data_IF_158850856514
#
_entry.id   IF_158850856514
#
_cell.length_a   1.000
_cell.length_b   1.000
_cell.length_c   1.000
_cell.angle_alpha   90.00
_cell.angle_beta   90.00
_cell.angle_gamma   90.00
#
_symmetry.space_group_name_H-M   'P 1'
#
loop_
_entity.id
_entity.type
_entity.pdbx_description
1 polymer ?
#
# COMPACT_ATOMS: atom_id res chain seq x y z
N UNK A 1 14.45 1.26 40.31
CA UNK A 1 14.05 0.26 39.03
C UNK A 1 13.87 1.59 37.79
N UNK A 2 14.84 1.41 37.13
CA UNK A 2 15.00 2.21 35.84
C UNK A 2 13.81 2.32 35.00
N UNK A 3 13.10 3.11 35.06
CA UNK A 3 11.93 2.95 33.59
C UNK A 3 12.39 3.01 32.13
N UNK A 4 11.52 2.12 31.86
CA UNK A 4 11.55 1.38 30.46
C UNK A 4 11.94 2.30 29.40
N UNK A 5 11.69 3.39 29.60
CA UNK A 5 11.93 4.78 28.70
C UNK A 5 13.79 5.08 28.07
N UNK A 6 14.47 4.41 29.63
CA UNK A 6 15.68 4.87 29.38
C UNK A 6 16.66 4.01 28.57
N UNK A 7 16.31 2.95 28.42
CA UNK A 7 16.80 1.63 27.58
C UNK A 7 16.81 1.79 26.12
N UNK A 8 15.55 2.27 25.47
CA UNK A 8 15.85 2.54 24.35
C UNK A 8 16.25 3.85 23.59
N UNK A 9 17.26 4.64 24.09
CA UNK A 9 17.78 6.00 23.18
C UNK A 9 19.43 5.62 22.89
N UNK A 10 20.16 4.03 23.69
CA UNK A 10 21.16 3.92 23.32
C UNK A 10 21.34 2.76 21.74
N UNK A 11 20.24 2.72 21.69
CA UNK A 11 20.25 1.60 20.14
C UNK A 11 20.38 2.06 19.27
N UNK A 12 21.28 1.49 17.87
CA UNK A 12 21.82 2.05 16.92
C UNK A 12 20.38 2.06 15.96
N UNK A 13 19.72 3.29 15.17
CA UNK A 13 18.62 3.53 14.51
C UNK A 13 18.06 2.29 13.68
N UNK A 14 18.65 1.23 13.33
CA UNK A 14 18.14 -0.07 13.09
C UNK A 14 17.87 -0.98 13.66
N UNK A 15 17.95 -1.01 15.12
CA UNK A 15 17.44 -2.01 15.75
C UNK A 15 16.05 -1.54 16.92
N UNK A 16 16.06 0.25 16.81
CA UNK A 16 15.04 1.15 17.18
C UNK A 16 13.98 0.95 16.12
N UNK A 17 14.17 1.21 14.92
CA UNK A 17 12.91 0.83 13.55
C UNK A 17 12.52 -0.49 13.94
N UNK A 18 13.46 -1.32 13.90
CA UNK A 18 12.34 -3.27 14.13
C UNK A 18 12.01 -3.48 15.38
N UNK A 19 12.33 -2.92 16.66
CA UNK A 19 11.76 -2.76 17.45
C UNK A 19 10.29 -2.26 17.54
N UNK A 20 10.26 -0.92 17.14
CA UNK A 20 9.04 -0.09 16.97
C UNK A 20 7.56 -0.90 16.06
N UNK A 21 8.64 -1.48 14.73
CA UNK A 21 7.82 -2.22 13.61
C UNK A 21 7.49 -3.08 14.20
N UNK A 22 8.14 -3.62 15.56
CA UNK A 22 7.37 -4.61 15.43
C UNK A 22 6.21 -4.46 16.98
N UNK A 23 6.53 -3.66 17.41
CA UNK A 23 5.56 -3.53 18.30
C UNK A 23 3.70 -2.62 17.02
N UNK A 24 4.32 -1.89 16.42
CA UNK A 24 3.20 -1.64 15.47
C UNK A 24 2.46 -2.77 15.09
N UNK A 25 3.00 -3.90 14.69
CA UNK A 25 2.35 -4.91 13.98
C UNK A 25 1.29 -5.67 14.92
N UNK A 26 1.83 -5.49 16.42
CA UNK A 26 1.25 -6.63 17.31
C UNK A 26 0.25 -5.40 17.83
N UNK A 27 0.08 -4.36 17.62
CA UNK A 27 -0.78 -2.80 17.90
C UNK A 27 -1.91 -3.90 17.61
N UNK A 28 -2.95 -3.31 17.67
CA UNK A 28 -5.01 -4.05 17.31
C UNK A 28 -4.86 -3.32 16.37
N UNK A 29 -5.30 -2.09 16.60
CA UNK A 29 -5.31 -1.08 15.28
C UNK A 29 -4.24 -0.74 13.46
N UNK A 30 -2.69 -0.59 14.14
CA UNK A 30 -1.90 -0.79 13.37
C UNK A 30 -1.71 -2.08 12.32
N UNK A 31 -1.34 -3.49 13.28
CA UNK A 31 -1.37 -4.35 13.05
C UNK A 31 -2.20 -5.11 11.51
N UNK A 32 -3.45 -4.42 12.11
CA UNK A 32 -5.03 -4.81 11.19
C UNK A 32 -4.89 -3.73 9.81
N UNK A 33 -4.39 -2.64 9.76
CA UNK A 33 -4.18 -1.99 8.79
C UNK A 33 -2.92 -2.48 8.20
N UNK A 34 -1.93 -2.98 8.67
CA UNK A 34 -0.52 -3.93 7.86
C UNK A 34 -1.05 -5.19 6.92
N UNK A 35 -2.22 -5.98 8.08
CA UNK A 35 -2.73 -6.97 7.40
C UNK A 35 -3.66 -6.40 6.11
N UNK A 36 -4.25 -5.68 6.64
CA UNK A 36 -5.45 -5.50 5.35
C UNK A 36 -4.84 -4.85 4.24
N UNK A 37 -3.55 -4.51 4.34
CA UNK A 37 -3.07 -3.52 3.07
C UNK A 37 -2.06 -5.09 1.80
N UNK A 38 -2.19 -5.43 2.60
CA UNK A 38 -1.32 -7.25 2.49
C UNK A 38 -2.36 -7.78 1.55
N UNK A 39 -4.07 -7.97 1.77
CA UNK A 39 -4.95 -8.60 1.55
C UNK A 39 -5.23 -7.86 0.36
N UNK A 40 -5.52 -6.78 0.14
CA UNK A 40 -5.82 -5.77 -0.58
C UNK A 40 -4.88 -5.54 -2.33
N UNK A 41 -3.51 -5.67 -1.53
CA UNK A 41 -2.33 -5.70 -2.71
C UNK A 41 -2.22 -7.41 -3.33
N UNK A 42 -2.55 -8.35 -2.62
CA UNK A 42 -2.60 -9.62 -3.37
C UNK A 42 -3.57 -10.08 -3.77
N UNK A 43 -5.09 -9.44 -3.04
CA UNK A 43 -6.16 -9.12 -4.19
C UNK A 43 -5.95 -8.17 -5.72
N UNK A 44 -5.15 -7.08 -5.44
CA UNK A 44 -4.50 -6.34 -6.71
C UNK A 44 -3.88 -7.17 -7.70
N UNK A 45 -2.79 -8.10 -7.13
CA UNK A 45 -1.98 -9.11 -8.10
C UNK A 45 -2.82 -10.27 -8.87
N UNK A 46 -3.75 -10.65 -7.93
CA UNK A 46 -4.51 -11.68 -8.53
C UNK A 46 -5.66 -10.84 -9.50
N UNK A 47 -6.48 -9.85 -9.19
CA UNK A 47 -7.05 -9.13 -10.35
C UNK A 47 -6.19 -8.95 -11.68
N UNK A 48 -4.85 -8.82 -11.26
CA UNK A 48 -3.91 -8.49 -12.36
C UNK A 48 -3.85 -9.60 -13.07
N UNK A 49 -3.17 -11.05 -12.52
CA UNK A 49 -2.71 -11.82 -13.46
C UNK A 49 -4.26 -13.06 -14.25
N UNK A 50 -5.41 -12.80 -13.05
CA UNK A 50 -6.73 -13.36 -14.06
C UNK A 50 -6.97 -12.60 -15.16
N UNK A 51 -7.22 -11.16 -14.92
CA UNK A 51 -7.56 -10.88 -16.49
C UNK A 51 -6.34 -10.67 -16.99
N UNK A 52 -5.17 -10.57 -17.54
CA UNK A 52 -4.25 -10.81 -18.05
C UNK A 52 -4.40 -11.44 -19.30
N UNK A 53 -4.84 -12.78 -19.35
CA UNK A 53 -5.04 -13.25 -20.52
C UNK A 53 -6.66 -12.84 -21.53
N UNK A 54 -7.26 -11.97 -20.69
CA UNK A 54 -8.72 -11.54 -21.75
C UNK A 54 -8.40 -9.92 -21.50
N UNK A 55 -7.36 -9.34 -21.33
CA UNK A 55 -7.00 -7.66 -21.63
C UNK A 55 -6.25 -7.23 -23.18
N UNK A 56 -7.40 -6.92 -23.69
CA UNK A 56 -6.81 -6.34 -25.31
C UNK A 56 -5.50 -5.53 -24.94
N UNK A 57 -5.22 -5.40 -26.30
CA UNK A 57 -3.33 -4.63 -25.58
C UNK A 57 -3.63 -3.44 -25.52
N UNK A 58 -4.86 -2.91 -25.54
CA UNK A 58 -4.69 -1.24 -25.08
C UNK A 58 -5.44 -1.43 -23.99
N UNK A 59 -5.82 -0.57 -23.02
CA UNK A 59 -6.77 -0.21 -22.17
C UNK A 59 -6.72 1.42 -21.50
N UNK A 60 -7.79 1.90 -20.83
CA UNK A 60 -8.30 3.43 -21.10
C UNK A 60 -8.01 3.42 -19.44
N UNK A 61 -6.57 4.01 -19.20
CA UNK A 61 -5.51 4.12 -17.77
C UNK A 61 -6.37 5.68 -17.12
N UNK A 62 -5.67 6.68 -18.63
CA UNK A 62 -5.58 8.48 -18.09
C UNK A 62 -7.01 8.57 -17.78
N UNK A 63 -8.19 8.26 -17.08
CA UNK A 63 -9.32 9.05 -17.27
C UNK A 63 -9.71 10.59 -16.50
N UNK A 64 -8.21 11.13 -16.62
CA UNK A 64 -7.75 12.24 -16.80
C UNK A 64 -7.87 13.20 -18.83
N UNK A 65 -8.04 12.26 -19.55
CA UNK A 65 -7.74 12.52 -20.65
C UNK A 65 -9.30 12.97 -21.28
N UNK A 66 -9.59 13.43 -22.20
CA UNK A 66 -10.83 13.34 -23.40
C UNK A 66 -11.15 11.87 -23.83
N UNK A 67 -12.27 11.19 -24.02
CA UNK A 67 -12.46 10.10 -23.56
C UNK A 67 -11.92 9.85 -25.38
N UNK A 68 -11.87 8.60 -25.90
CA UNK A 68 -11.36 7.78 -27.07
C UNK A 68 -9.59 7.14 -26.54
N UNK A 69 -9.14 7.82 -27.99
CA UNK A 69 -7.62 7.33 -27.69
C UNK A 69 -6.53 7.68 -26.67
N UNK A 70 -6.99 9.18 -26.41
CA UNK A 70 -6.01 9.63 -25.35
C UNK A 70 -5.98 8.87 -23.94
N UNK A 71 -7.15 8.13 -23.94
CA UNK A 71 -6.93 7.58 -22.90
C UNK A 71 -6.16 6.30 -22.72
N UNK A 72 -6.12 6.03 -23.73
CA UNK A 72 -4.88 4.29 -23.89
C UNK A 72 -3.97 4.32 -23.85
N UNK A 73 -3.64 3.32 -22.81
CA UNK A 73 -2.27 3.18 -22.31
C UNK A 73 -1.86 1.35 -22.38
N UNK A 74 -0.76 0.97 -22.99
CA UNK A 74 -0.31 -0.75 -22.97
C UNK A 74 -0.85 -1.09 -21.59
N UNK A 75 -1.69 -2.76 -21.79
CA UNK A 75 -2.29 -2.91 -20.83
C UNK A 75 -1.08 -3.60 -20.04
N UNK A 76 0.08 -3.36 -20.04
CA UNK A 76 1.33 -3.79 -19.26
C UNK A 76 1.66 -2.29 -18.26
N UNK A 77 0.90 -1.60 -18.67
CA UNK A 77 0.94 -0.73 -17.43
C UNK A 77 0.50 -1.11 -16.11
N UNK A 78 -0.60 -1.73 -15.98
CA UNK A 78 -0.92 -2.59 -14.71
C UNK A 78 0.03 -3.25 -14.15
N UNK A 79 1.14 -3.91 -14.74
CA UNK A 79 1.96 -4.00 -13.59
C UNK A 79 2.83 -2.99 -13.33
N UNK A 80 3.03 -1.96 -13.89
CA UNK A 80 3.58 -0.72 -13.26
C UNK A 80 2.78 -0.19 -12.24
N UNK A 81 1.18 -0.07 -11.89
CA UNK A 81 0.46 -0.13 -11.01
C UNK A 81 0.77 -0.67 -10.00
N UNK A 82 0.85 -1.57 -10.29
CA UNK A 82 1.32 -3.13 -9.17
C UNK A 82 2.52 -2.32 -8.70
N UNK A 83 3.56 -2.55 -9.13
CA UNK A 83 4.71 -2.24 -8.69
C UNK A 83 5.10 -0.61 -8.35
N UNK A 84 4.24 0.85 -8.10
CA UNK A 84 3.84 1.73 -7.24
C UNK A 84 3.19 1.24 -5.91
N UNK A 85 2.30 0.30 -6.08
CA UNK A 85 1.59 -0.28 -5.29
C UNK A 85 2.65 -0.93 -3.83
N UNK A 86 3.43 -1.78 -4.50
CA UNK A 86 4.46 -2.40 -3.71
C UNK A 86 5.56 -1.62 -2.78
N UNK A 87 5.94 0.00 -3.57
CA UNK A 87 6.38 1.14 -3.07
C UNK A 87 5.88 1.73 -2.26
N UNK A 88 4.56 1.66 -2.44
CA UNK A 88 3.36 2.87 -1.37
C UNK A 88 3.22 1.96 0.08
N UNK A 89 3.00 0.67 -0.31
CA UNK A 89 3.26 -0.35 1.45
C UNK A 89 4.42 0.16 1.63
N UNK A 90 5.09 -0.11 0.86
CA UNK A 90 6.81 -0.37 1.60
C UNK A 90 7.21 0.87 2.42
N UNK A 91 6.75 2.41 1.56
CA UNK A 91 7.36 3.38 2.01
C UNK A 91 6.18 3.57 3.28
N UNK A 92 4.76 3.61 3.33
CA UNK A 92 3.79 3.58 3.85
C UNK A 92 4.00 2.79 5.68
N UNK A 93 4.56 1.78 5.45
CA UNK A 93 5.12 0.91 6.69
C UNK A 93 6.67 1.66 7.27
N UNK A 94 7.04 1.80 6.14
CA UNK A 94 8.65 2.45 6.70
C UNK A 94 7.96 3.61 7.89
N UNK A 95 7.33 4.92 7.37
CA UNK A 95 6.67 5.99 7.60
C UNK A 95 6.01 5.33 8.87
N UNK A 96 5.19 4.68 9.03
CA UNK A 96 4.28 4.36 10.51
C UNK A 96 5.04 4.05 11.33
N UNK A 97 6.06 2.58 10.99
CA UNK A 97 7.14 2.56 12.04
C UNK A 97 8.32 3.41 12.63
N UNK A 98 8.36 4.71 11.64
CA UNK A 98 9.29 5.91 12.22
C UNK A 98 8.45 6.69 12.74
N UNK A 99 7.01 6.69 13.02
CA UNK A 99 6.40 7.76 13.85
C UNK A 99 5.49 7.19 14.85
N UNK A 100 5.69 5.37 15.05
CA UNK A 100 5.09 5.20 16.10
C UNK A 100 5.53 5.15 17.36
N UNK A 101 6.61 5.38 17.60
CA UNK A 101 7.60 5.74 18.79
C UNK A 101 7.48 7.08 19.41
N UNK A 102 6.91 7.90 18.19
CA UNK A 102 6.91 9.17 18.71
C UNK A 102 5.61 9.98 18.96
N UNK A 103 4.78 9.40 17.87
CA UNK A 103 3.31 9.64 18.10
C UNK A 103 2.41 8.62 17.69
N UNK A 104 1.75 7.52 18.26
CA UNK A 104 0.89 6.26 17.83
C UNK A 104 -0.08 6.58 17.37
N UNK A 105 -0.69 7.79 17.42
CA UNK A 105 -2.33 8.11 16.38
C UNK A 105 -1.46 8.45 14.93
N UNK A 106 -0.65 9.57 14.88
CA UNK A 106 -0.25 9.50 13.41
C UNK A 106 0.38 8.54 12.61
N UNK A 107 0.97 7.47 13.45
CA UNK A 107 1.49 6.27 13.01
C UNK A 107 0.77 5.41 11.93
N UNK A 108 -1.02 5.14 12.93
CA UNK A 108 -1.60 4.77 12.86
C UNK A 108 -2.50 5.09 11.94
N UNK A 109 -2.58 6.84 11.94
CA UNK A 109 -3.45 7.34 10.44
C UNK A 109 -2.24 7.21 9.14
N UNK A 110 -1.42 7.79 8.80
CA UNK A 110 -0.62 7.06 8.52
C UNK A 110 -0.59 5.35 7.24
N UNK A 111 -0.83 4.54 8.71
CA UNK A 111 -0.93 3.39 7.80
C UNK A 111 -2.51 2.86 6.84
N UNK A 112 -3.29 3.37 8.41
CA UNK A 112 -5.34 3.27 7.32
C UNK A 112 -4.72 4.26 6.29
N UNK A 113 -4.33 5.27 6.11
CA UNK A 113 -4.35 6.05 4.94
C UNK A 113 -3.68 5.61 3.84
N UNK A 114 -2.79 4.64 4.03
CA UNK A 114 -2.64 3.46 2.62
C UNK A 114 -3.03 2.40 2.63
N UNK A 115 -3.78 2.13 3.25
CA UNK A 115 -4.87 0.97 3.29
C UNK A 115 -5.81 1.26 2.09
N UNK A 116 -6.46 3.33 2.54
CA UNK A 116 -7.41 3.68 1.82
C UNK A 116 -7.16 3.57 0.34
N UNK A 117 -5.68 3.90 0.68
CA UNK A 117 -5.42 4.71 -0.86
C UNK A 117 -4.99 3.01 -1.78
N UNK A 118 -4.61 1.88 -1.25
CA UNK A 118 -4.58 0.60 -2.50
C UNK A 118 -5.93 0.25 -2.55
N UNK A 119 -6.76 0.99 -1.73
CA UNK A 119 -8.60 0.30 -2.07
C UNK A 119 -9.27 1.09 -2.85
N UNK A 120 -8.91 2.13 -3.13
CA UNK A 120 -8.89 3.25 -3.91
C UNK A 120 -8.36 2.78 -5.44
N UNK A 121 -7.20 2.26 -5.62
CA UNK A 121 -6.38 1.25 -6.60
C UNK A 121 -7.49 0.48 -6.89
N UNK A 122 -7.54 -0.30 -6.22
CA UNK A 122 -8.25 -1.69 -6.48
C UNK A 122 -9.50 -2.00 -7.22
N UNK A 123 -10.23 -0.37 -6.71
CA UNK A 123 -11.13 -0.14 -7.29
C UNK A 123 -11.00 0.08 -8.80
N UNK A 124 -9.98 0.98 -8.75
CA UNK A 124 -9.83 1.77 -10.34
C UNK A 124 -9.52 0.64 -11.20
N UNK A 125 -8.66 -0.54 -11.02
CA UNK A 125 -8.29 -1.52 -11.46
C UNK A 125 -9.31 -2.33 -11.90
N UNK A 126 -10.34 -2.29 -11.13
CA UNK A 126 -11.48 -3.50 -11.25
C UNK A 126 -12.55 -2.77 -12.13
N UNK A 127 -12.56 -1.34 -12.01
CA UNK A 127 -13.29 -0.47 -13.11
C UNK A 127 -12.99 -0.57 -14.52
N UNK A 128 -11.46 -0.23 -14.77
CA UNK A 128 -10.83 -0.83 -16.25
C UNK A 128 -11.62 -1.94 -16.91
N UNK A 129 -10.82 -3.14 -15.78
CA UNK A 129 -11.43 -4.71 -16.31
C UNK A 129 -13.27 -4.63 -16.27
N UNK A 130 -13.93 -3.57 -16.09
CA UNK A 130 -15.48 -3.96 -16.59
C UNK A 130 -15.83 -3.48 -17.41
N UNK A 131 -14.96 -2.28 -17.84
CA UNK A 131 -15.19 -1.40 -19.02
C UNK A 131 -14.97 -2.70 -20.29
N UNK A 132 -13.43 -3.33 -20.00
CA UNK A 132 -13.12 -3.96 -21.10
C UNK A 132 -12.98 -5.01 -21.76
N UNK A 133 -13.81 -6.26 -20.30
CA UNK A 133 -14.26 -7.35 -20.45
C UNK A 133 -16.03 -7.72 -20.33
#
# INVERSE_FOLDING_TARGET
MPTRVARSQDLPVRKHFKASFSELWRDEIGGWAIRLSLILFVFLVFLIIVSAWRLPPEIPLLYSRPWGNAQLLPASFLFLVAGLVVLLVSLNGFLSGVFFPVEPLLARIVAWAGVLTIFLVDITVLRVLLIVI
#
